data_IF_569721012955
#
_entry.id   IF_569721012955
#
_cell.length_a   1.000
_cell.length_b   1.000
_cell.length_c   1.000
_cell.angle_alpha   90.00
_cell.angle_beta   90.00
_cell.angle_gamma   90.00
#
_symmetry.space_group_name_H-M   'P 1'
#
loop_
_entity.id
_entity.type
_entity.pdbx_description
1 polymer ?
#
# COMPACT_ATOMS: atom_id res chain seq x y z
N UNK A 1 -76.78 2.68 -13.56
CA UNK A 1 -74.87 2.24 -13.58
C UNK A 1 -74.53 2.90 -12.94
N UNK A 2 -73.84 2.79 -11.63
CA UNK A 2 -73.27 3.56 -10.41
C UNK A 2 -72.04 2.37 -10.09
N UNK A 3 -70.72 2.96 -9.79
CA UNK A 3 -69.44 1.81 -9.41
C UNK A 3 -69.51 1.01 -7.80
N UNK A 4 -69.41 0.00 -7.80
CA UNK A 4 -69.03 -0.51 -6.15
C UNK A 4 -67.59 -0.67 -6.61
N UNK A 5 -67.13 -0.14 -5.56
CA UNK A 5 -66.34 -0.03 -4.38
C UNK A 5 -65.29 -1.61 -4.52
N UNK A 6 -63.65 -1.23 -4.16
CA UNK A 6 -62.37 -2.35 -3.93
C UNK A 6 -62.95 -2.79 -2.59
N UNK A 7 -62.11 -4.01 -2.28
CA UNK A 7 -61.20 -3.62 -1.11
C UNK A 7 -60.17 -4.07 -1.15
N UNK A 8 -59.07 -3.53 -0.15
CA UNK A 8 -57.62 -3.13 0.53
C UNK A 8 -57.31 -4.78 0.86
N UNK A 9 -56.31 -4.95 0.85
CA UNK A 9 -55.19 -5.26 1.74
C UNK A 9 -54.65 -6.63 1.89
N UNK A 10 -52.92 -7.31 1.85
CA UNK A 10 -52.67 -7.77 3.13
C UNK A 10 -51.10 -7.27 3.40
N UNK A 11 -50.90 -6.51 4.15
CA UNK A 11 -49.14 -6.58 4.32
C UNK A 11 -48.65 -7.92 4.83
N UNK A 12 -48.11 -8.36 4.89
CA UNK A 12 -46.71 -9.26 5.41
C UNK A 12 -45.23 -8.77 5.85
N UNK A 13 -44.98 -8.45 7.29
CA UNK A 13 -44.26 -7.78 8.13
C UNK A 13 -43.01 -9.00 8.10
N UNK A 14 -41.79 -8.44 7.89
CA UNK A 14 -40.76 -9.35 8.82
C UNK A 14 -39.56 -8.45 8.15
N UNK A 15 -38.84 -7.64 8.96
CA UNK A 15 -37.73 -7.64 10.24
C UNK A 15 -36.79 -8.49 9.98
N UNK A 16 -35.48 -8.37 9.74
CA UNK A 16 -34.02 -8.65 10.26
C UNK A 16 -33.24 -7.67 10.16
N UNK A 17 -32.68 -7.16 11.63
CA UNK A 17 -32.03 -6.25 11.60
C UNK A 17 -30.35 -6.85 11.99
N UNK A 18 -29.63 -6.89 12.05
CA UNK A 18 -28.57 -6.64 12.79
C UNK A 18 -27.84 -8.31 12.64
N UNK A 19 -26.23 -8.70 12.36
CA UNK A 19 -25.25 -7.90 12.92
C UNK A 19 -23.89 -7.23 11.66
N UNK A 20 -23.24 -5.96 12.17
CA UNK A 20 -22.01 -6.07 11.42
C UNK A 20 -21.32 -5.83 12.87
N UNK A 21 -20.52 -6.37 12.61
CA UNK A 21 -19.12 -6.27 13.58
C UNK A 21 -18.14 -5.88 13.27
N UNK A 22 -17.86 -4.37 14.09
CA UNK A 22 -16.74 -3.64 14.41
C UNK A 22 -15.44 -3.90 13.96
N UNK A 23 -14.51 -3.24 13.41
CA UNK A 23 -12.96 -3.20 12.68
C UNK A 23 -13.14 -1.92 12.75
N UNK A 24 -12.59 -1.11 13.97
CA UNK A 24 -12.40 0.36 13.73
C UNK A 24 -10.92 0.22 13.73
N UNK A 25 -10.28 1.20 12.33
CA UNK A 25 -8.94 1.43 12.16
C UNK A 25 -8.91 2.99 12.46
N UNK A 26 -8.16 3.11 13.22
CA UNK A 26 -7.94 4.50 13.60
C UNK A 26 -6.76 5.12 13.02
N UNK A 27 -6.93 5.58 11.55
CA UNK A 27 -5.60 6.08 10.49
C UNK A 27 -5.75 7.34 11.29
N UNK A 28 -4.55 7.42 11.73
CA UNK A 28 -3.63 8.66 12.23
C UNK A 28 -2.75 9.37 11.09
N UNK A 29 -3.39 10.19 10.56
CA UNK A 29 -2.92 11.47 9.72
C UNK A 29 -1.42 11.98 10.13
N UNK A 30 -0.36 11.49 10.17
CA UNK A 30 1.31 12.13 10.35
C UNK A 30 1.52 12.77 9.07
N UNK A 31 1.73 14.10 8.99
CA UNK A 31 1.96 14.59 7.91
C UNK A 31 3.50 14.25 7.77
N UNK A 32 4.24 14.12 6.95
CA UNK A 32 5.58 13.76 7.12
C UNK A 32 6.32 14.67 5.61
N UNK A 33 6.70 15.40 5.06
CA UNK A 33 7.27 15.52 4.01
C UNK A 33 8.13 15.06 2.63
N UNK A 34 7.46 14.65 1.73
CA UNK A 34 8.21 13.95 0.78
C UNK A 34 9.35 14.93 0.25
N UNK A 35 10.72 13.78 0.61
CA UNK A 35 11.99 14.21 0.44
C UNK A 35 12.12 13.21 -1.27
N UNK A 36 12.44 13.91 -2.25
CA UNK A 36 12.26 13.43 -3.59
C UNK A 36 13.70 13.04 -3.72
N UNK A 37 14.27 11.40 -3.59
CA UNK A 37 15.43 10.98 -3.51
C UNK A 37 15.64 10.89 -4.69
N UNK A 38 16.78 11.02 -5.54
CA UNK A 38 16.84 10.59 -6.87
C UNK A 38 17.97 9.47 -7.06
N UNK A 39 17.48 8.64 -8.00
CA UNK A 39 17.94 7.46 -7.70
C UNK A 39 19.50 7.08 -8.25
N UNK A 40 20.48 7.54 -8.17
CA UNK A 40 22.31 7.28 -8.48
C UNK A 40 22.16 6.23 -9.28
N UNK A 41 22.77 6.00 -10.16
CA UNK A 41 23.08 4.39 -11.05
C UNK A 41 24.59 3.65 -10.13
N UNK A 42 24.33 2.88 -9.94
CA UNK A 42 25.56 1.90 -9.16
C UNK A 42 27.02 2.37 -10.07
N UNK A 43 27.91 2.52 -9.33
CA UNK A 43 29.26 2.63 -9.95
C UNK A 43 30.10 1.17 -10.51
N UNK A 44 30.01 1.26 -11.71
CA UNK A 44 30.80 0.23 -12.84
C UNK A 44 32.08 -0.13 -11.79
N UNK A 45 31.51 -1.36 -11.29
CA UNK A 45 33.13 -2.46 -10.17
C UNK A 45 34.06 -2.64 -11.40
N UNK A 46 35.03 -1.93 -12.11
CA UNK A 46 36.38 -1.88 -12.55
C UNK A 46 37.04 -3.14 -12.18
N UNK A 47 37.23 -4.16 -12.53
CA UNK A 47 37.89 -5.02 -11.78
C UNK A 47 39.40 -4.61 -12.78
N UNK A 48 40.54 -4.29 -12.10
CA UNK A 48 41.57 -4.66 -12.30
C UNK A 48 42.60 -5.43 -12.10
N UNK A 49 42.84 -5.86 -13.49
CA UNK A 49 44.00 -7.15 -13.76
C UNK A 49 44.62 -6.71 -13.05
N UNK A 50 45.33 -7.22 -11.71
CA UNK A 50 46.55 -7.06 -11.19
C UNK A 50 47.71 -8.10 -11.84
N UNK A 51 48.17 -8.08 -12.44
CA UNK A 51 49.75 -8.43 -12.94
C UNK A 51 50.63 -8.90 -11.95
N UNK A 52 50.75 -9.82 -11.18
CA UNK A 52 51.14 -11.22 -10.88
C UNK A 52 52.68 -11.21 -11.28
N UNK A 53 53.44 -9.85 -10.93
CA UNK A 53 54.69 -9.93 -11.38
C UNK A 53 55.65 -9.98 -9.40
N UNK A 54 56.46 -10.80 -9.51
CA UNK A 54 57.72 -10.62 -8.67
C UNK A 54 57.32 -11.09 -7.42
N UNK A 55 58.10 -12.84 -6.57
CA UNK A 55 58.26 -12.95 -5.63
C UNK A 55 59.14 -13.97 -6.14
N UNK A 56 60.61 -13.76 -5.23
CA UNK A 56 61.55 -14.10 -4.24
C UNK A 56 62.40 -15.48 -4.81
N UNK A 57 63.37 -15.17 -5.59
CA UNK A 57 64.20 -16.13 -5.02
C UNK A 57 64.16 -16.61 -3.68
N UNK A 58 64.36 -17.64 -3.50
CA UNK A 58 64.98 -18.15 -2.04
C UNK A 58 65.54 -19.47 -3.03
N UNK A 59 66.83 -19.24 -2.82
CA UNK A 59 68.04 -20.35 -2.84
C UNK A 59 68.07 -21.50 -1.61
N UNK A 60 67.17 -22.65 -2.23
CA UNK A 60 67.21 -23.81 -0.80
C UNK A 60 67.47 -25.24 -1.39
N UNK A 61 68.83 -25.61 -1.56
CA UNK A 61 69.31 -27.09 -1.34
C UNK A 61 69.15 -27.46 -2.41
N UNK A 62 70.33 -27.98 -3.06
CA UNK A 62 70.83 -29.24 -4.04
C UNK A 62 71.03 -30.13 -3.09
N UNK A 63 69.51 -31.02 -3.61
CA UNK A 63 68.76 -32.08 -3.03
C UNK A 63 69.71 -32.87 -4.58
N UNK A 64 70.06 -34.08 -4.71
CA UNK A 64 70.19 -34.73 -5.49
C UNK A 64 69.02 -35.49 -6.02
N UNK A 65 68.95 -34.77 -6.96
CA UNK A 65 67.47 -34.60 -8.22
C UNK A 65 67.98 -36.41 -8.80
N UNK A 66 68.11 -37.49 -8.00
CA UNK A 66 67.39 -38.76 -8.98
C UNK A 66 66.39 -38.55 -9.66
N UNK A 67 67.10 -38.40 -11.83
CA UNK A 67 66.82 -38.18 -12.83
C UNK A 67 64.74 -39.39 -13.00
N UNK A 68 64.04 -39.28 -11.90
CA UNK A 68 63.15 -39.87 -12.23
C UNK A 68 62.05 -38.82 -12.69
N UNK A 69 62.22 -39.42 -14.05
CA UNK A 69 61.03 -38.71 -15.00
C UNK A 69 59.92 -38.59 -14.69
N UNK A 70 59.17 -37.27 -14.48
CA UNK A 70 58.23 -37.38 -13.98
C UNK A 70 56.91 -37.38 -15.08
N UNK A 71 56.25 -38.32 -14.25
CA UNK A 71 54.72 -38.87 -15.03
C UNK A 71 54.30 -38.12 -15.92
N UNK A 72 54.58 -38.45 -17.48
CA UNK A 72 53.86 -37.68 -18.38
C UNK A 72 52.32 -37.55 -17.83
N UNK A 73 52.05 -35.83 -18.13
CA UNK A 73 50.29 -35.50 -17.74
C UNK A 73 49.62 -36.69 -18.64
N UNK A 74 50.06 -37.58 -19.50
CA UNK A 74 49.54 -38.26 -19.70
C UNK A 74 48.98 -39.71 -19.22
N UNK A 75 50.20 -39.81 -17.81
CA UNK A 75 50.28 -41.13 -17.12
C UNK A 75 49.58 -40.59 -15.92
N UNK A 76 49.22 -39.30 -15.47
CA UNK A 76 48.35 -39.23 -14.55
C UNK A 76 47.01 -39.48 -14.96
N UNK A 77 46.61 -40.34 -15.31
CA UNK A 77 45.01 -40.97 -15.33
C UNK A 77 43.90 -40.19 -14.80
N UNK A 78 43.74 -38.94 -14.95
CA UNK A 78 42.65 -38.16 -15.22
C UNK A 78 42.02 -38.45 -16.78
N UNK A 79 41.87 -39.06 -17.32
CA UNK A 79 40.88 -38.92 -18.32
C UNK A 79 39.51 -39.14 -17.46
N UNK A 80 38.73 -37.83 -17.22
CA UNK A 80 37.28 -37.95 -16.97
C UNK A 80 36.83 -38.36 -18.39
N UNK A 81 36.12 -39.59 -17.82
CA UNK A 81 35.43 -40.17 -19.19
C UNK A 81 35.00 -39.06 -19.92
N UNK A 82 35.23 -38.79 -21.42
CA UNK A 82 34.41 -37.95 -21.85
C UNK A 82 32.84 -37.95 -22.20
N UNK A 83 32.18 -39.39 -21.79
CA UNK A 83 30.75 -39.10 -21.63
C UNK A 83 30.34 -38.61 -19.98
N UNK A 84 31.11 -38.70 -19.22
CA UNK A 84 30.57 -38.06 -17.91
C UNK A 84 30.99 -36.49 -18.22
N UNK A 85 32.06 -36.10 -18.59
CA UNK A 85 31.62 -34.43 -18.77
C UNK A 85 30.44 -34.12 -19.39
N UNK A 86 30.20 -34.98 -20.87
CA UNK A 86 29.28 -34.91 -21.78
C UNK A 86 27.67 -34.70 -21.47
N UNK A 87 27.59 -35.87 -20.21
CA UNK A 87 26.34 -36.09 -19.31
C UNK A 87 26.19 -35.01 -18.27
N UNK A 88 27.08 -34.53 -17.82
CA UNK A 88 26.95 -33.49 -16.94
C UNK A 88 27.17 -32.03 -17.33
N UNK A 89 27.59 -31.71 -18.59
CA UNK A 89 27.27 -30.41 -19.44
C UNK A 89 25.61 -30.65 -19.85
N UNK A 90 25.29 -31.79 -20.65
CA UNK A 90 23.89 -32.07 -20.48
C UNK A 90 22.87 -31.81 -19.72
N UNK A 91 23.14 -32.04 -18.17
CA UNK A 91 22.42 -31.99 -17.28
C UNK A 91 22.28 -30.17 -16.59
N UNK A 92 23.67 -29.61 -16.69
CA UNK A 92 23.67 -27.94 -16.64
C UNK A 92 22.93 -27.46 -17.64
N UNK A 93 22.76 -27.99 -18.90
CA UNK A 93 21.76 -27.27 -20.29
C UNK A 93 20.37 -27.54 -19.73
N UNK A 94 20.03 -28.55 -19.18
CA UNK A 94 18.83 -28.90 -18.96
C UNK A 94 18.31 -27.82 -17.71
N UNK A 95 18.99 -27.61 -16.55
CA UNK A 95 18.96 -26.97 -15.90
C UNK A 95 18.80 -25.62 -16.40
N UNK A 96 19.48 -25.20 -16.96
CA UNK A 96 19.23 -23.58 -17.55
C UNK A 96 17.84 -23.70 -18.61
N UNK A 97 17.75 -24.57 -19.23
CA UNK A 97 16.56 -24.30 -19.66
C UNK A 97 14.89 -24.33 -19.19
N UNK A 98 15.33 -25.29 -17.67
CA UNK A 98 14.37 -25.09 -17.13
C UNK A 98 14.02 -23.98 -16.31
N UNK A 99 15.37 -23.38 -15.68
CA UNK A 99 15.41 -22.41 -15.17
C UNK A 99 14.65 -20.65 -16.11
N UNK A 100 15.35 -21.23 -17.54
CA UNK A 100 14.60 -20.19 -18.25
C UNK A 100 12.90 -20.23 -18.76
N UNK A 101 12.75 -21.13 -18.80
CA UNK A 101 11.06 -21.36 -18.75
C UNK A 101 10.09 -20.86 -17.65
N UNK A 102 11.12 -21.36 -16.42
CA UNK A 102 10.30 -20.82 -15.24
C UNK A 102 10.89 -19.57 -15.20
N UNK A 103 11.17 -18.71 -15.54
CA UNK A 103 11.51 -17.07 -15.69
C UNK A 103 10.97 -16.43 -16.38
N UNK A 104 10.42 -17.14 -17.57
CA UNK A 104 9.66 -16.38 -18.72
C UNK A 104 8.00 -16.77 -18.36
N UNK A 105 7.55 -18.00 -17.38
CA UNK A 105 5.82 -18.37 -17.10
C UNK A 105 5.84 -17.06 -16.17
N UNK A 106 7.25 -16.69 -15.33
CA UNK A 106 6.55 -15.84 -13.98
C UNK A 106 6.77 -14.66 -14.85
N UNK A 107 7.34 -13.75 -15.03
CA UNK A 107 7.36 -12.79 -16.08
C UNK A 107 6.34 -12.80 -16.71
N UNK A 108 5.62 -14.04 -17.11
CA UNK A 108 4.17 -13.45 -17.98
C UNK A 108 3.18 -13.30 -16.78
N UNK A 109 3.08 -13.85 -15.84
CA UNK A 109 2.20 -13.91 -14.80
C UNK A 109 2.56 -12.67 -13.80
N UNK A 110 3.54 -11.92 -13.72
CA UNK A 110 3.69 -10.69 -13.30
C UNK A 110 3.25 -9.46 -14.11
N UNK A 111 3.42 -9.69 -15.27
CA UNK A 111 2.62 -8.88 -16.47
C UNK A 111 1.31 -8.81 -16.49
N UNK A 112 0.61 -10.18 -16.25
CA UNK A 112 -1.06 -10.09 -16.23
C UNK A 112 -1.25 -9.63 -14.73
N UNK A 113 -0.43 -9.84 -13.62
CA UNK A 113 -0.99 -9.60 -12.24
C UNK A 113 -1.26 -7.99 -12.28
N UNK A 114 -0.01 -7.24 -12.75
CA UNK A 114 0.06 -5.95 -13.15
C UNK A 114 -0.98 -5.44 -13.82
N UNK A 115 -1.19 -6.22 -15.10
CA UNK A 115 -2.44 -5.42 -16.03
C UNK A 115 -3.71 -5.33 -14.92
N UNK A 116 -4.14 -6.44 -14.30
CA UNK A 116 -5.39 -7.25 -13.58
C UNK A 116 -5.54 -6.16 -12.48
N UNK A 117 -4.56 -5.39 -11.56
CA UNK A 117 -4.62 -4.43 -10.52
C UNK A 117 -4.19 -2.82 -11.08
N UNK A 118 -4.39 -2.89 -12.01
CA UNK A 118 -4.33 -1.43 -12.89
C UNK A 118 -5.70 -1.54 -13.54
N UNK A 119 -6.39 -3.04 -13.88
CA UNK A 119 -7.67 -2.87 -14.28
C UNK A 119 -8.58 -1.95 -12.81
N UNK A 120 -8.28 -2.81 -11.94
CA UNK A 120 -9.11 -3.10 -10.40
C UNK A 120 -9.47 -1.47 -9.45
N UNK A 121 -7.88 -0.89 -9.96
CA UNK A 121 -8.18 0.61 -9.25
C UNK A 121 -8.28 1.17 -10.40
N UNK A 122 -8.32 0.92 -11.57
CA UNK A 122 -9.29 1.93 -12.73
C UNK A 122 -10.35 1.96 -12.17
N UNK A 123 -11.19 0.70 -12.07
CA UNK A 123 -12.83 0.50 -12.06
C UNK A 123 -13.15 1.03 -10.50
N UNK A 124 -12.49 0.74 -9.77
CA UNK A 124 -12.73 1.12 -8.01
C UNK A 124 -12.98 2.63 -8.22
N UNK A 125 -11.87 3.32 -8.80
CA UNK A 125 -11.78 4.70 -8.92
C UNK A 125 -13.50 5.32 -9.52
N UNK A 126 -13.45 4.68 -10.92
CA UNK A 126 -14.52 5.51 -11.80
C UNK A 126 -15.27 4.57 -10.79
N UNK A 127 -15.66 3.91 -9.97
CA UNK A 127 -17.17 3.54 -9.02
C UNK A 127 -17.08 4.45 -8.07
N UNK A 128 -15.69 4.92 -7.68
CA UNK A 128 -15.81 5.77 -6.39
C UNK A 128 -16.38 7.34 -7.23
N UNK A 129 -15.90 7.56 -8.13
CA UNK A 129 -16.28 9.20 -8.77
C UNK A 129 -17.86 8.83 -9.19
N UNK A 130 -18.21 7.64 -9.77
CA UNK A 130 -19.48 7.64 -10.07
C UNK A 130 -20.64 7.99 -8.93
N UNK A 131 -20.43 6.93 -7.99
CA UNK A 131 -20.89 7.19 -6.77
C UNK A 131 -20.69 8.40 -5.50
N UNK A 132 -19.55 8.95 -5.58
CA UNK A 132 -20.01 10.60 -5.34
C UNK A 132 -20.50 11.47 -6.40
N UNK A 133 -20.68 11.58 -7.45
CA UNK A 133 -21.81 11.85 -8.32
C UNK A 133 -23.37 11.46 -7.87
N UNK A 134 -23.44 10.71 -7.48
CA UNK A 134 -24.91 9.63 -7.64
C UNK A 134 -25.34 10.25 -6.13
N UNK A 135 -24.34 10.32 -4.99
CA UNK A 135 -24.69 11.08 -3.58
C UNK A 135 -24.97 12.24 -3.68
N UNK A 136 -24.04 13.09 -4.37
CA UNK A 136 -24.11 14.67 -4.40
C UNK A 136 -25.52 15.04 -5.13
N UNK A 137 -25.60 14.22 -6.13
CA UNK A 137 -27.14 14.68 -6.82
C UNK A 137 -28.51 13.82 -5.95
N UNK A 138 -28.11 12.86 -5.04
CA UNK A 138 -29.26 12.68 -4.19
C UNK A 138 -29.52 13.66 -3.02
N UNK A 139 -28.73 14.13 -2.15
CA UNK A 139 -27.94 15.07 -1.72
C UNK A 139 -28.78 16.60 -1.70
N UNK A 140 -28.53 16.93 -3.43
CA UNK A 140 -29.16 17.81 -3.90
C UNK A 140 -30.67 17.75 -4.01
N UNK A 141 -31.01 16.68 -4.32
CA UNK A 141 -32.82 16.29 -4.79
C UNK A 141 -33.57 16.74 -3.39
N UNK A 142 -32.69 15.77 -1.88
CA UNK A 142 -32.77 16.06 -0.64
C UNK A 142 -32.81 17.39 -0.34
N UNK A 143 -32.06 18.42 -0.42
CA UNK A 143 -32.04 19.62 -0.06
C UNK A 143 -33.18 20.39 -0.57
N UNK A 144 -33.30 20.30 -2.23
CA UNK A 144 -34.51 21.01 -3.04
C UNK A 144 -36.22 20.47 -2.30
N UNK A 145 -36.50 19.17 -2.13
CA UNK A 145 -37.59 18.70 -1.26
C UNK A 145 -37.86 19.18 -0.34
N UNK A 146 -36.87 19.29 1.59
CA UNK A 146 -36.46 19.76 2.27
C UNK A 146 -37.15 21.45 1.98
N UNK A 147 -36.91 22.04 0.85
CA UNK A 147 -37.16 23.60 0.13
C UNK A 147 -38.24 23.91 -0.07
N UNK A 148 -39.15 22.84 -0.43
CA UNK A 148 -40.76 22.83 -1.05
C UNK A 148 -41.46 22.77 0.11
N UNK A 149 -41.01 22.06 1.50
CA UNK A 149 -42.10 22.32 2.47
C UNK A 149 -43.00 23.35 3.01
N UNK A 150 -44.10 23.76 2.98
CA UNK A 150 -44.89 25.23 3.06
C UNK A 150 -44.99 25.13 4.56
N UNK A 151 -44.49 24.51 5.83
CA UNK A 151 -43.88 24.67 6.26
C UNK A 151 -42.58 25.01 7.24
N UNK A 152 -42.49 26.63 7.53
CA UNK A 152 -40.94 27.00 7.40
C UNK A 152 -40.12 26.37 8.75
N UNK A 153 -40.70 25.56 10.00
CA UNK A 153 -40.45 25.65 11.02
C UNK A 153 -40.21 24.08 11.20
N UNK A 154 -40.49 23.06 10.21
CA UNK A 154 -40.22 21.76 9.88
C UNK A 154 -38.90 21.63 9.33
N UNK A 155 -38.60 22.56 8.27
CA UNK A 155 -36.91 22.94 8.07
C UNK A 155 -35.88 23.23 9.08
N UNK A 156 -36.23 24.14 10.44
CA UNK A 156 -35.40 24.15 11.56
C UNK A 156 -34.97 22.68 11.70
N UNK A 157 -35.88 21.92 12.16
CA UNK A 157 -35.55 20.24 12.66
C UNK A 157 -34.27 19.64 11.67
N UNK A 158 -34.81 19.68 10.71
CA UNK A 158 -34.19 19.02 9.56
C UNK A 158 -32.21 19.36 9.32
N UNK A 159 -32.53 21.67 9.48
CA UNK A 159 -31.38 21.94 9.35
C UNK A 159 -30.54 22.23 10.74
N UNK A 160 -31.10 21.92 11.85
CA UNK A 160 -30.26 21.83 13.30
C UNK A 160 -30.21 20.64 13.41
N UNK A 161 -28.81 20.24 13.77
CA UNK A 161 -28.24 19.33 14.21
C UNK A 161 -28.22 19.10 16.02
N UNK A 162 -29.72 18.39 16.35
CA UNK A 162 -29.68 18.35 18.13
C UNK A 162 -28.91 17.58 18.92
N UNK A 163 -28.42 16.54 17.78
CA UNK A 163 -27.07 15.99 18.31
C UNK A 163 -25.90 15.74 18.26
N UNK A 164 -25.41 17.06 17.79
CA UNK A 164 -24.28 17.60 17.63
C UNK A 164 -24.07 18.22 19.76
N UNK A 165 -22.92 17.81 20.23
CA UNK A 165 -22.68 18.06 21.37
C UNK A 165 -22.22 19.65 21.75
N UNK A 166 -23.48 20.45 21.67
CA UNK A 166 -23.74 21.95 21.48
C UNK A 166 -23.37 22.44 23.12
N UNK A 167 -23.70 21.60 23.71
CA UNK A 167 -22.84 21.60 25.78
C UNK A 167 -21.42 21.54 25.90
N UNK A 168 -20.40 20.56 24.89
CA UNK A 168 -19.01 21.20 24.93
C UNK A 168 -18.66 22.89 24.65
N UNK A 169 -19.21 23.33 23.83
CA UNK A 169 -18.73 24.97 23.24
C UNK A 169 -19.78 25.64 23.73
N UNK A 170 -20.70 25.56 24.59
CA UNK A 170 -21.96 26.66 25.02
C UNK A 170 -21.04 27.09 26.02
N UNK A 171 -20.72 28.65 25.80
CA UNK A 171 -20.65 29.67 26.67
C UNK A 171 -19.43 29.59 27.65
N UNK A 172 -18.34 29.83 27.34
CA UNK A 172 -17.22 30.09 27.80
C UNK A 172 -17.08 31.57 28.48
N UNK A 173 -18.03 31.66 29.64
CA UNK A 173 -18.03 33.05 29.86
C UNK A 173 -17.01 33.27 30.85
N UNK A 174 -15.94 32.02 31.02
CA UNK A 174 -14.46 32.53 31.99
C UNK A 174 -13.49 33.44 31.64
N UNK A 175 -13.71 34.65 30.31
CA UNK A 175 -13.23 35.18 29.86
C UNK A 175 -13.69 36.59 30.47
N UNK A 176 -15.30 36.67 30.41
CA UNK A 176 -16.02 37.76 31.08
C UNK A 176 -15.97 37.62 32.68
N UNK A 177 -16.04 37.01 33.14
CA UNK A 177 -15.43 37.01 34.45
C UNK A 177 -14.64 37.32 35.11
N UNK A 178 -12.93 37.05 34.05
CA UNK A 178 -11.91 36.82 34.45
C UNK A 178 -11.41 38.90 34.62
N UNK A 179 -12.21 39.52 33.48
CA UNK A 179 -12.48 40.89 33.30
C UNK A 179 -13.20 41.53 34.23
N UNK A 180 -14.20 40.99 34.98
CA UNK A 180 -14.96 41.42 36.25
C UNK A 180 -14.24 41.43 37.27
N UNK A 181 -13.51 40.36 37.64
CA UNK A 181 -12.61 39.89 38.80
C UNK A 181 -11.32 41.12 38.62
N UNK A 182 -11.02 41.29 37.45
CA UNK A 182 -9.78 42.20 37.61
C UNK A 182 -10.58 43.56 37.75
N UNK A 183 -11.45 44.27 37.31
CA UNK A 183 -12.16 45.47 37.82
C UNK A 183 -12.62 45.89 39.39
N UNK A 184 -12.92 44.19 39.41
CA UNK A 184 -13.12 44.39 41.15
C UNK A 184 -12.13 44.51 42.14
N UNK A 185 -11.24 44.06 41.42
CA UNK A 185 -9.80 44.15 41.97
C UNK A 185 -8.73 45.15 42.38
N UNK A 186 -9.02 46.22 41.04
CA UNK A 186 -8.21 47.51 40.62
C UNK A 186 -9.18 48.67 41.64
N UNK A 187 -10.22 48.29 41.37
CA UNK A 187 -11.47 49.39 42.63
C UNK A 187 -10.52 49.02 43.88
N UNK A 188 -10.51 48.25 44.69
CA UNK A 188 -9.80 47.88 45.75
C UNK A 188 -8.47 48.27 46.01
N UNK A 189 -7.74 47.91 44.78
CA UNK A 189 -6.25 49.10 45.13
C UNK A 189 -6.28 50.19 45.18
N UNK A 190 -6.95 50.89 44.34
CA UNK A 190 -7.07 52.56 44.17
C UNK A 190 -7.64 53.16 46.05
N UNK A 191 -8.26 52.75 46.14
CA UNK A 191 -8.95 52.58 48.03
C UNK A 191 -7.74 52.66 48.87
#
# INVERSE_FOLDING_TARGET
KFPSAHPRSRRSTKAAQQLRSSCCFTSSAASHPCVTSNPQPPPHSSIASTSTTGRGAMDLMDAPVEDGAMPSPADMGVGLDQEKMAAFDAAVNKRRDDEAALVTKNQAEAKTALAQLETERQTTFQGRMQANREKEQVKMEQMAADNESPNPWERVVSLVDLQADAVAAAGDTSRMRQVFIQMKNSAKASA
#
